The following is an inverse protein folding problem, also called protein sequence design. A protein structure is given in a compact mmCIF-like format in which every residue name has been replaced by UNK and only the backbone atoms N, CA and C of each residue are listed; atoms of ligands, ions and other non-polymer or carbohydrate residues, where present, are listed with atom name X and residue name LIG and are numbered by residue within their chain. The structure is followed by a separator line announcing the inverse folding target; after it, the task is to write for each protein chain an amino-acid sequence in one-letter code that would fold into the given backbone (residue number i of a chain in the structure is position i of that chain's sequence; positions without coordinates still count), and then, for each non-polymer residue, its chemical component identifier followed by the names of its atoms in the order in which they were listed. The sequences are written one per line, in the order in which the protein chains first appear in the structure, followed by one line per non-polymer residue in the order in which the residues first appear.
data_IF_264722255110
#
_entry.id   IF_264722255110
#
_cell.length_a   1.000
_cell.length_b   1.000
_cell.length_c   1.000
_cell.angle_alpha   90.00
_cell.angle_beta   90.00
_cell.angle_gamma   90.00
#
_symmetry.space_group_name_H-M   'P 1'
#
loop_
_entity.id
_entity.type
_entity.pdbx_description
1 polymer ?
#
# COMPACT_ATOMS: atom_id res chain seq x y z
N UNK A 1 0.09 -28.82 -1.06
CA UNK A 1 -0.33 -27.37 -0.43
C UNK A 1 -1.08 -26.48 -1.01
N UNK A 2 -1.74 -27.20 -1.65
CA UNK A 2 -3.40 -26.18 -2.12
C UNK A 2 -4.58 -27.20 -1.72
N UNK A 3 -4.23 -28.09 -1.23
CA UNK A 3 -5.66 -28.67 -0.60
C UNK A 3 -6.26 -27.92 0.58
N UNK A 4 -7.51 -27.98 0.69
CA UNK A 4 -8.52 -27.41 1.67
C UNK A 4 -8.35 -27.45 2.92
N UNK A 5 -7.68 -28.50 3.02
CA UNK A 5 -7.09 -29.19 4.40
C UNK A 5 -5.87 -29.14 4.92
N UNK A 6 -5.35 -29.80 3.69
CA UNK A 6 -3.45 -29.89 3.83
C UNK A 6 -2.80 -28.98 3.88
N UNK A 7 -3.27 -27.97 3.58
CA UNK A 7 -2.55 -26.74 3.31
C UNK A 7 -2.37 -25.91 4.93
N UNK A 8 -2.98 -26.29 5.94
CA UNK A 8 -3.24 -25.95 7.11
C UNK A 8 -1.84 -26.62 8.09
N UNK A 9 -1.89 -27.94 7.51
CA UNK A 9 -0.73 -28.76 8.27
C UNK A 9 0.57 -28.31 7.42
N UNK A 10 0.77 -28.39 6.33
CA UNK A 10 2.03 -27.81 5.56
C UNK A 10 2.60 -26.04 6.65
N UNK A 11 1.61 -25.74 6.65
CA UNK A 11 1.45 -23.88 7.56
C UNK A 11 1.94 -23.98 8.81
N UNK A 12 1.54 -25.34 9.42
CA UNK A 12 2.30 -25.45 10.88
C UNK A 12 3.60 -26.47 10.68
N UNK A 13 3.79 -26.97 9.69
CA UNK A 13 5.39 -27.62 9.73
C UNK A 13 6.15 -26.47 9.65
N UNK A 14 5.95 -25.47 8.57
CA UNK A 14 6.37 -24.24 8.62
C UNK A 14 6.76 -23.59 10.17
N UNK A 15 5.80 -23.45 10.74
CA UNK A 15 5.60 -22.68 12.00
C UNK A 15 6.37 -23.56 13.06
N UNK A 16 6.15 -24.95 13.10
CA UNK A 16 7.24 -25.57 14.03
C UNK A 16 8.18 -26.50 13.85
N UNK A 17 8.30 -26.51 12.82
CA UNK A 17 9.72 -27.35 11.82
C UNK A 17 10.83 -27.28 12.01
N UNK A 18 11.89 -27.92 12.15
CA UNK A 18 13.13 -27.45 11.98
C UNK A 18 13.74 -26.82 11.06
N UNK A 19 14.96 -26.52 11.21
CA UNK A 19 15.61 -25.45 10.11
C UNK A 19 15.76 -26.83 8.63
N UNK A 20 15.99 -28.08 9.35
CA UNK A 20 16.02 -28.80 8.08
C UNK A 20 14.79 -29.09 7.35
N UNK A 21 13.73 -29.25 8.24
CA UNK A 21 12.72 -29.81 8.13
C UNK A 21 12.04 -28.76 6.89
N UNK A 22 12.10 -27.14 7.28
CA UNK A 22 11.70 -26.26 6.78
C UNK A 22 12.57 -25.56 5.51
N UNK A 23 13.50 -26.23 5.64
CA UNK A 23 14.70 -26.45 4.11
C UNK A 23 14.22 -27.57 2.88
N UNK A 24 13.56 -28.03 3.88
CA UNK A 24 12.64 -29.65 2.86
C UNK A 24 11.74 -29.00 2.11
N UNK A 25 10.83 -27.99 2.89
CA UNK A 25 9.26 -27.57 2.49
C UNK A 25 9.95 -26.76 1.65
N UNK A 26 10.63 -25.71 1.70
CA UNK A 26 11.34 -24.61 1.03
C UNK A 26 11.44 -25.12 -1.12
N UNK A 27 12.62 -25.71 -0.31
CA UNK A 27 12.73 -27.06 -2.24
C UNK A 27 11.51 -27.47 -2.61
N UNK A 28 10.66 -27.73 -1.75
CA UNK A 28 9.42 -28.70 -2.41
C UNK A 28 8.35 -27.20 -3.02
N UNK A 29 8.53 -25.90 -2.12
CA UNK A 29 7.70 -24.86 -2.85
C UNK A 29 8.94 -24.40 -4.15
N UNK A 30 10.17 -24.25 -4.22
CA UNK A 30 10.89 -24.26 -5.80
C UNK A 30 10.41 -24.49 -6.63
N UNK A 31 9.96 -23.75 -7.94
CA UNK A 31 9.71 -23.38 -8.97
C UNK A 31 8.07 -23.43 -9.39
N UNK A 32 7.36 -23.53 -8.29
CA UNK A 32 5.98 -23.34 -8.23
C UNK A 32 5.59 -22.33 -7.34
N UNK A 33 6.42 -21.44 -7.13
CA UNK A 33 6.06 -20.07 -5.91
C UNK A 33 4.81 -19.04 -6.41
N UNK A 34 4.97 -19.15 -7.46
CA UNK A 34 3.89 -18.09 -8.77
C UNK A 34 2.50 -18.67 -8.54
N UNK A 35 2.58 -20.02 -9.34
CA UNK A 35 1.44 -21.00 -8.86
C UNK A 35 1.06 -21.34 -7.31
N UNK A 36 1.69 -21.11 -6.78
CA UNK A 36 1.13 -21.19 -5.37
C UNK A 36 0.50 -19.70 -4.76
N UNK A 37 1.06 -18.74 -5.09
CA UNK A 37 0.63 -17.43 -5.00
C UNK A 37 -0.30 -17.02 -5.19
N UNK A 38 -0.39 -17.34 -6.45
CA UNK A 38 -2.09 -16.76 -7.36
C UNK A 38 -3.18 -17.93 -6.72
N UNK A 39 -2.88 -19.09 -5.70
CA UNK A 39 -3.71 -20.01 -5.48
C UNK A 39 -4.54 -19.56 -4.13
N UNK A 40 -5.84 -19.86 -3.86
CA UNK A 40 -6.42 -19.97 -2.42
C UNK A 40 -5.32 -20.40 -1.39
N UNK A 41 -5.49 -21.39 -1.32
CA UNK A 41 -4.88 -21.68 -0.13
C UNK A 41 -3.35 -21.85 -0.43
N UNK A 42 -2.59 -21.94 -1.25
CA UNK A 42 -1.13 -22.00 -1.42
C UNK A 42 -0.88 -20.79 -1.07
N UNK A 43 -1.47 -19.78 -1.08
CA UNK A 43 -0.97 -18.08 -0.88
C UNK A 43 -0.88 -18.33 0.61
N UNK A 44 -1.57 -18.94 1.53
CA UNK A 44 -1.21 -19.06 2.26
C UNK A 44 0.14 -19.74 3.02
N UNK A 45 0.45 -20.64 1.96
CA UNK A 45 1.44 -21.69 2.33
C UNK A 45 2.78 -20.86 2.63
N UNK A 46 2.61 -19.65 1.10
CA UNK A 46 3.89 -18.82 0.39
C UNK A 46 4.12 -17.99 2.29
N UNK A 47 3.00 -17.22 2.57
CA UNK A 47 2.97 -16.29 3.34
C UNK A 47 3.32 -16.97 4.75
N UNK A 48 3.12 -18.13 5.48
CA UNK A 48 3.77 -18.69 5.81
C UNK A 48 4.88 -19.12 6.12
N UNK A 49 5.71 -19.32 5.06
CA UNK A 49 6.75 -19.57 4.46
C UNK A 49 7.64 -18.39 4.94
N UNK A 50 7.03 -17.11 4.07
CA UNK A 50 8.09 -16.10 4.16
C UNK A 50 8.09 -15.40 5.88
N UNK A 51 7.37 -15.69 6.95
CA UNK A 51 7.01 -15.59 8.15
C UNK A 51 8.20 -16.82 9.24
N UNK A 52 8.32 -17.92 8.47
CA UNK A 52 9.33 -18.72 9.08
C UNK A 52 10.60 -19.15 8.96
N UNK A 53 10.73 -18.99 7.66
CA UNK A 53 12.39 -19.38 6.86
C UNK A 53 13.12 -18.74 7.20
N UNK A 54 14.68 -18.94 6.66
CA UNK A 54 15.85 -17.94 7.17
C UNK A 54 15.64 -16.72 5.77
N UNK A 55 16.39 -15.87 5.67
CA UNK A 55 16.36 -14.62 4.86
C UNK A 55 16.92 -15.18 3.41
N UNK A 56 18.03 -16.61 3.48
CA UNK A 56 18.92 -16.63 2.73
C UNK A 56 17.74 -17.51 1.40
N UNK A 57 16.23 -17.99 2.19
CA UNK A 57 15.56 -18.77 1.69
C UNK A 57 14.30 -18.50 1.30
N UNK A 58 13.95 -16.90 2.49
CA UNK A 58 13.26 -15.66 1.47
C UNK A 58 13.98 -15.54 -0.04
N UNK A 59 14.59 -15.23 -0.18
CA UNK A 59 15.71 -14.88 -1.72
C UNK A 59 15.29 -16.14 -2.92
N UNK A 60 14.95 -17.23 -2.67
CA UNK A 60 14.67 -18.00 -3.81
C UNK A 60 12.99 -18.03 -3.93
N UNK A 61 12.27 -17.58 -3.04
CA UNK A 61 11.12 -17.16 -3.46
C UNK A 61 10.84 -15.69 -4.28
N UNK A 62 11.82 -15.15 -3.54
CA UNK A 62 11.78 -13.25 -4.15
C UNK A 62 11.89 -13.81 -5.90
N UNK A 63 13.03 -14.37 -6.28
CA UNK A 63 13.49 -14.37 -7.36
C UNK A 63 12.55 -15.25 -8.17
N UNK A 64 11.83 -16.03 -7.87
CA UNK A 64 10.70 -16.87 -9.17
C UNK A 64 9.35 -15.49 -8.89
N UNK A 65 9.12 -14.28 -8.00
CA UNK A 65 8.35 -13.42 -8.26
C UNK A 65 8.91 -12.47 -9.13
N UNK A 66 10.20 -12.44 -9.72
CA UNK A 66 10.53 -11.07 -9.90
C UNK A 66 9.99 -11.02 -11.81
N UNK A 67 9.47 -9.69 -12.28
CA UNK A 67 9.23 -9.99 -13.46
C UNK A 67 7.61 -10.30 -12.85
N UNK A 68 7.05 -10.88 -12.75
CA UNK A 68 5.65 -11.02 -12.11
C UNK A 68 4.96 -10.52 -11.12
N UNK A 69 5.30 -9.08 -10.02
CA UNK A 69 5.22 -8.88 -9.07
C UNK A 69 3.92 -7.76 -9.61
N UNK A 70 3.13 -7.17 -10.97
CA UNK A 70 2.51 -6.46 -10.77
C UNK A 70 0.60 -7.47 -10.99
N UNK A 71 1.13 -8.74 -11.53
CA UNK A 71 0.46 -9.69 -11.83
C UNK A 71 -0.10 -10.49 -10.37
N UNK A 72 0.63 -10.51 -9.16
CA UNK A 72 0.37 -10.87 -7.92
C UNK A 72 -0.18 -9.95 -7.57
N UNK A 73 0.07 -8.32 -7.59
CA UNK A 73 -0.89 -7.02 -7.09
C UNK A 73 -2.19 -6.74 -7.19
N UNK A 74 -2.07 -7.25 -8.71
CA UNK A 74 -3.73 -7.41 -8.81
C UNK A 74 -4.30 -8.83 -8.85
N UNK A 75 -3.72 -9.78 -7.91
CA UNK A 75 -4.61 -11.00 -8.03
C UNK A 75 -5.10 -10.69 -6.61
N UNK A 76 -6.45 -11.75 -6.14
CA UNK A 76 -7.04 -11.86 -5.49
C UNK A 76 -6.40 -12.44 -4.03
N UNK A 77 -5.19 -13.18 -4.36
CA UNK A 77 -4.34 -13.89 -3.54
C UNK A 77 -2.62 -13.27 -3.42
N UNK A 78 -2.20 -13.21 -4.83
CA UNK A 78 -1.10 -12.57 -4.85
C UNK A 78 -0.85 -11.35 -4.21
N UNK A 79 -1.67 -10.43 -4.14
CA UNK A 79 -1.85 -9.45 -3.50
C UNK A 79 -1.26 -9.40 -2.01
N UNK A 80 -1.61 -10.57 -1.63
CA UNK A 80 -1.46 -10.74 0.08
C UNK A 80 0.12 -11.82 0.26
N UNK A 81 0.67 -11.89 -0.59
CA UNK A 81 1.93 -12.74 -0.87
C UNK A 81 2.92 -11.14 -1.02
N UNK A 82 2.56 -10.53 -1.88
CA UNK A 82 3.71 -9.13 -2.16
C UNK A 82 3.43 -8.30 -0.64
N UNK A 83 2.00 -7.89 0.20
CA UNK A 83 2.04 -7.59 1.24
C UNK A 83 3.23 -8.39 2.41
N UNK A 84 3.16 -9.36 2.36
CA UNK A 84 3.80 -10.35 3.17
C UNK A 84 5.54 -10.45 2.97
N UNK A 85 5.75 -10.38 1.26
CA UNK A 85 7.26 -10.11 1.24
C UNK A 85 7.26 -8.73 1.59
N UNK A 86 6.95 -7.98 1.58
CA UNK A 86 7.02 -6.21 1.78
C UNK A 86 7.45 -6.19 3.67
N UNK A 87 6.51 -6.71 4.10
CA UNK A 87 6.69 -6.63 5.62
C UNK A 87 7.66 -7.38 6.46
N UNK A 88 7.93 -8.65 5.34
CA UNK A 88 9.00 -9.61 6.46
C UNK A 88 10.53 -10.14 5.55
N UNK A 89 10.61 -9.11 4.37
CA UNK A 89 11.80 -9.44 3.70
C UNK A 89 12.32 -7.79 4.05
N UNK A 90 13.77 -7.98 4.18
CA UNK A 90 14.68 -6.71 4.66
C UNK A 90 14.33 -5.48 3.07
N UNK A 91 14.47 -4.59 3.62
CA UNK A 91 14.21 -3.41 2.58
C UNK A 91 15.09 -3.59 1.16
N UNK A 92 16.18 -3.81 1.60
CA UNK A 92 17.34 -3.95 0.17
C UNK A 92 17.08 -4.57 -0.30
N UNK A 93 16.60 -5.88 -0.72
CA UNK A 93 15.85 -7.13 -0.86
C UNK A 93 14.55 -6.52 -1.73
N UNK A 94 13.88 -5.63 -1.24
CA UNK A 94 12.70 -5.09 -1.91
C UNK A 94 12.37 -4.43 -3.54
N UNK A 95 14.14 -3.87 -3.91
CA UNK A 95 13.85 -3.03 -4.73
C UNK A 95 13.44 -3.65 -6.21
N UNK A 96 13.31 -4.70 -6.42
CA UNK A 96 12.40 -5.02 -7.74
C UNK A 96 11.04 -4.99 -7.94
N UNK A 97 10.36 -4.55 -6.35
CA UNK A 97 8.91 -4.35 -6.16
C UNK A 97 8.80 -2.75 -6.50
N UNK A 98 9.58 -2.20 -6.31
CA UNK A 98 9.69 -0.40 -6.10
C UNK A 98 9.78 -0.66 -8.05
N UNK A 99 10.93 -1.14 -8.46
CA UNK A 99 11.07 -0.81 -9.82
C UNK A 99 9.70 -1.76 -10.96
N UNK A 100 9.34 -2.78 -10.20
CA UNK A 100 7.88 -2.97 -10.86
C UNK A 100 6.72 -2.10 -10.91
N UNK A 101 6.70 -1.38 -10.09
CA UNK A 101 5.85 0.07 -9.37
C UNK A 101 5.85 0.78 -9.97
N UNK A 102 7.18 1.12 -10.15
CA UNK A 102 7.53 2.65 -10.65
C UNK A 102 8.44 2.43 -11.88
N UNK A 103 7.98 1.77 -13.42
CA UNK A 103 9.13 1.50 -14.08
C UNK A 103 9.14 3.13 -14.86
N UNK A 104 9.95 2.96 -15.34
CA UNK A 104 10.92 3.92 -16.00
C UNK A 104 9.96 4.91 -17.21
N UNK A 105 9.47 6.05 -17.43
CA UNK A 105 8.71 6.77 -18.01
C UNK A 105 7.26 6.55 -18.12
N UNK A 106 6.74 6.02 -16.52
CA UNK A 106 5.54 5.45 -16.38
C UNK A 106 4.91 6.63 -15.45
N UNK A 107 3.92 7.41 -15.24
CA UNK A 107 3.35 7.80 -14.12
C UNK A 107 2.36 7.66 -13.74
N UNK A 108 1.89 6.47 -13.94
CA UNK A 108 0.32 6.03 -13.85
C UNK A 108 0.32 4.74 -13.13
N UNK A 109 1.20 3.89 -12.78
CA UNK A 109 1.28 2.30 -12.37
C UNK A 109 0.74 2.64 -11.09
N UNK A 110 1.14 3.33 -9.89
CA UNK A 110 1.44 3.54 -8.94
C UNK A 110 -0.07 4.77 -8.62
N UNK A 111 -1.13 5.17 -9.55
CA UNK A 111 -1.98 6.07 -9.06
C UNK A 111 -2.92 5.00 -9.68
N UNK A 112 -2.99 3.57 -10.72
CA UNK A 112 -3.82 2.69 -11.32
C UNK A 112 -4.19 1.88 -9.49
N UNK A 113 -2.90 1.73 -9.22
CA UNK A 113 -3.04 0.78 -7.94
C UNK A 113 -3.26 1.27 -6.69
N UNK A 114 -3.04 2.63 -6.46
CA UNK A 114 -4.09 3.19 -5.42
C UNK A 114 -5.18 3.02 -5.54
N UNK A 115 -5.67 3.14 -6.80
CA UNK A 115 -7.64 2.91 -7.04
C UNK A 115 -8.02 1.56 -6.75
N UNK A 116 -6.74 0.80 -7.03
CA UNK A 116 -7.33 -0.82 -7.12
C UNK A 116 -7.74 -1.66 -5.60
N UNK A 117 -8.82 -2.27 -5.72
CA UNK A 117 -9.31 -2.81 -4.41
C UNK A 117 -7.82 -3.68 -3.46
N UNK A 118 -6.75 -4.10 -4.55
CA UNK A 118 -6.08 -5.38 -3.78
C UNK A 118 -4.69 -4.09 -3.63
N UNK A 119 -4.31 -3.40 -4.69
CA UNK A 119 -3.34 -1.96 -5.03
C UNK A 119 -2.66 -1.29 -3.87
N UNK A 120 -4.06 -1.14 -3.61
CA UNK A 120 -4.16 0.05 -2.34
C UNK A 120 -3.20 -0.09 -1.07
N UNK A 121 -3.46 -1.79 -0.89
CA UNK A 121 -3.00 -2.05 -0.18
C UNK A 121 -1.52 -2.76 -0.21
N UNK A 122 -0.95 -2.46 -1.16
CA UNK A 122 0.50 -3.18 -1.58
C UNK A 122 0.75 -1.79 -1.34
N UNK A 123 0.32 -0.72 -1.88
CA UNK A 123 0.89 0.79 -1.72
C UNK A 123 1.27 1.35 -0.28
N UNK A 124 0.29 1.59 0.53
CA UNK A 124 0.43 1.27 1.89
C UNK A 124 1.55 0.44 2.48
N UNK A 125 1.49 -0.95 2.00
CA UNK A 125 2.65 -1.76 2.98
C UNK A 125 4.19 -1.39 2.66
N UNK A 126 4.00 -0.65 0.97
CA UNK A 126 5.55 -0.06 0.81
C UNK A 126 5.61 1.01 1.43
N UNK A 127 4.94 2.33 1.80
CA UNK A 127 5.02 3.56 2.30
C UNK A 127 5.05 3.02 3.99
N UNK A 128 4.58 2.05 4.27
CA UNK A 128 5.37 1.49 5.86
C UNK A 128 6.34 1.19 6.24
N UNK A 129 6.91 0.35 5.24
CA UNK A 129 8.23 -1.07 5.29
C UNK A 129 9.52 -0.56 4.63
N UNK A 130 9.38 -0.14 3.27
CA UNK A 130 10.12 0.43 2.59
C UNK A 130 11.21 1.40 3.12
N UNK A 131 12.66 1.66 2.66
CA UNK A 131 13.31 2.77 3.27
C UNK A 131 12.74 4.24 2.44
N UNK A 132 13.09 5.31 2.85
CA UNK A 132 12.83 6.57 2.61
C UNK A 132 13.35 6.50 0.99
N UNK A 133 14.37 6.35 0.02
CA UNK A 133 14.90 6.32 -1.03
C UNK A 133 14.04 5.61 -2.06
N UNK A 134 13.52 4.66 -1.15
CA UNK A 134 12.36 3.27 -1.91
C UNK A 134 10.69 3.90 -2.50
N UNK A 135 10.51 4.45 -1.35
CA UNK A 135 9.20 5.29 -0.93
C UNK A 135 8.67 6.19 -1.74
N UNK A 136 10.21 7.26 -1.93
CA UNK A 136 9.80 8.99 -2.71
C UNK A 136 9.60 8.32 -4.02
N UNK A 137 10.10 7.63 -4.78
CA UNK A 137 9.01 7.69 -6.21
C UNK A 137 7.71 7.49 -5.87
N UNK A 138 7.65 6.54 -5.14
CA UNK A 138 5.63 6.40 -5.02
C UNK A 138 5.56 7.31 -4.45
N UNK A 139 5.74 8.20 -3.44
CA UNK A 139 4.79 9.39 -3.19
C UNK A 139 5.23 10.27 -4.77
N UNK A 140 6.13 10.82 -5.21
CA UNK A 140 6.26 11.50 -5.99
C UNK A 140 4.82 11.59 -7.33
N UNK A 141 5.16 10.06 -7.80
CA UNK A 141 4.03 9.20 -8.41
C UNK A 141 2.17 10.05 -8.08
N UNK A 142 2.07 9.62 -6.62
CA UNK A 142 0.89 9.98 -5.32
C UNK A 142 0.59 11.07 -5.61
N UNK A 143 1.74 12.56 -5.77
CA UNK A 143 1.64 13.76 -5.86
C UNK A 143 1.26 14.40 -6.61
N UNK A 144 1.41 13.59 -8.40
CA UNK A 144 1.43 13.86 -9.05
C UNK A 144 -0.50 13.85 -9.81
N UNK A 145 -1.23 12.83 -8.57
CA UNK A 145 -2.92 12.67 -8.71
C UNK A 145 -3.42 13.06 -7.51
N UNK A 146 -2.88 14.11 -6.62
CA UNK A 146 -3.58 13.73 -5.48
C UNK A 146 -5.28 14.16 -5.71
N UNK A 147 -5.96 15.17 -6.24
CA UNK A 147 -7.22 15.57 -6.40
C UNK A 147 -7.67 14.07 -7.06
N UNK A 148 -7.40 13.36 -8.09
CA UNK A 148 -8.16 12.35 -8.47
C UNK A 148 -8.25 11.28 -6.92
N UNK A 149 -7.00 10.89 -6.37
CA UNK A 149 -7.31 9.38 -5.67
C UNK A 149 -8.25 9.91 -4.31
N UNK A 150 -7.96 11.16 -3.52
CA UNK A 150 -8.71 11.77 -2.92
C UNK A 150 -10.40 11.81 -3.13
N UNK A 151 -10.85 11.43 -3.74
CA UNK A 151 -12.23 11.33 -4.60
C UNK A 151 -12.33 10.21 -4.44
N UNK A 152 -11.74 9.21 -4.86
CA UNK A 152 -11.56 7.30 -5.25
C UNK A 152 -11.87 6.81 -3.99
N UNK A 153 -12.39 5.53 -3.88
CA UNK A 153 -12.80 4.50 -2.63
C UNK A 153 -11.77 3.95 -2.01
N UNK A 154 -10.98 3.75 -3.15
CA UNK A 154 -9.70 3.38 -2.29
C UNK A 154 -8.40 4.46 -2.12
N UNK A 155 -8.17 5.05 -3.27
CA UNK A 155 -7.05 5.73 -3.48
C UNK A 155 -6.95 6.84 -2.01
N UNK A 156 -8.27 6.86 -1.20
CA UNK A 156 -8.31 8.55 -0.68
C UNK A 156 -7.68 7.81 0.91
N UNK A 157 -7.58 6.45 1.22
CA UNK A 157 -7.31 5.72 2.23
C UNK A 157 -5.43 5.74 1.77
N UNK A 158 -4.91 5.92 0.62
CA UNK A 158 -3.51 5.73 0.56
C UNK A 158 -3.47 7.49 1.01
N UNK A 159 -4.04 8.48 0.14
CA UNK A 159 -3.54 9.49 1.05
C UNK A 159 -3.44 9.93 2.17
N UNK A 160 -4.79 9.16 2.76
CA UNK A 160 -4.83 9.41 4.24
C UNK A 160 -3.69 8.86 4.99
N UNK A 161 -3.13 7.85 4.73
CA UNK A 161 -1.86 7.21 5.39
C UNK A 161 -0.54 8.04 4.53
N UNK A 162 -0.59 8.68 3.72
CA UNK A 162 0.49 10.19 3.89
C UNK A 162 0.47 11.28 4.69
N UNK A 163 -0.55 11.32 4.77
CA UNK A 163 -1.28 12.22 5.59
C UNK A 163 -0.46 11.53 7.45
N UNK A 164 -1.27 10.67 7.70
CA UNK A 164 -0.88 10.11 8.96
C UNK A 164 0.58 10.12 9.57
N UNK A 165 1.57 9.34 8.45
CA UNK A 165 2.92 8.97 8.52
C UNK A 165 3.90 9.31 7.43
N UNK A 166 3.26 9.85 6.60
CA UNK A 166 4.82 10.70 6.03
C UNK A 166 4.98 11.89 6.64
N UNK A 167 6.08 12.84 5.81
CA UNK A 167 6.86 14.04 5.85
C UNK A 167 6.34 15.17 6.13
N UNK A 168 6.00 16.38 6.58
CA UNK A 168 5.85 17.07 6.69
C UNK A 168 5.85 17.96 5.29
N UNK A 169 6.98 17.91 4.28
CA UNK A 169 6.95 18.26 2.98
C UNK A 169 5.71 17.37 2.19
N UNK A 170 5.65 16.48 2.43
CA UNK A 170 4.41 15.13 2.20
C UNK A 170 3.03 15.64 2.47
N UNK A 171 3.03 16.18 3.50
CA UNK A 171 1.70 16.79 4.24
C UNK A 171 1.41 17.89 3.37
N UNK A 172 2.45 18.55 3.40
CA UNK A 172 2.12 20.19 2.95
C UNK A 172 2.14 20.06 1.22
N UNK A 173 2.51 19.40 0.77
CA UNK A 173 2.20 19.21 -0.51
C UNK A 173 0.42 18.65 -1.05
N UNK A 174 -0.41 17.90 -0.15
CA UNK A 174 -1.28 17.67 -0.28
C UNK A 174 -2.02 18.45 0.60
N UNK A 175 -1.90 19.28 1.54
CA UNK A 175 -2.75 20.13 1.90
C UNK A 175 -2.95 21.05 0.70
N UNK A 176 -1.63 21.26 0.04
CA UNK A 176 -2.21 22.48 -1.19
C UNK A 176 -2.63 22.43 -2.12
N UNK A 177 -3.13 20.58 -2.50
CA UNK A 177 -3.82 19.94 -3.08
C UNK A 177 -4.94 20.52 -3.17
N UNK A 178 -5.50 20.25 -1.96
CA UNK A 178 -6.61 20.37 -1.56
C UNK A 178 -7.37 21.89 -1.01
N UNK A 179 -6.55 22.80 -0.76
CA UNK A 179 -6.71 24.26 -0.72
C UNK A 179 -7.26 24.92 -1.81
N UNK A 180 -8.36 25.92 -1.88
CA UNK A 180 -9.11 26.76 -2.87
C UNK A 180 -10.65 26.06 -3.08
N UNK A 181 -10.43 24.26 -2.73
CA UNK A 181 -11.67 23.07 -2.71
C UNK A 181 -11.87 23.03 -1.72
N UNK A 182 -11.73 23.31 -0.54
CA UNK A 182 -12.07 22.38 0.54
C UNK A 182 -13.44 22.18 1.13
N UNK A 183 -14.56 23.46 0.38
CA UNK A 183 -15.75 22.72 0.79
C UNK A 183 -16.19 21.65 -0.62
N UNK A 184 -15.96 21.77 -1.46
CA UNK A 184 -16.37 20.68 -2.08
C UNK A 184 -15.40 19.21 -1.92
N UNK A 185 -14.66 19.37 -1.34
CA UNK A 185 -13.72 18.01 -0.94
C UNK A 185 -14.51 17.21 0.27
N UNK A 186 -14.79 18.69 1.12
CA UNK A 186 -15.79 18.17 2.65
C UNK A 186 -17.25 17.49 2.49
N UNK A 187 -17.68 17.73 1.05
CA UNK A 187 -19.14 17.14 1.05
C UNK A 187 -18.80 16.19 0.19
N UNK A 188 -17.90 15.80 -0.44
CA UNK A 188 -17.58 14.64 -0.99
C UNK A 188 -17.20 13.26 -0.66
N UNK A 189 -17.88 12.39 -0.45
CA UNK A 189 -18.10 10.94 0.10
C UNK A 189 -16.96 10.30 0.77
N UNK A 190 -15.69 10.07 -0.49
CA UNK A 190 -14.68 9.73 0.04
C UNK A 190 -13.42 10.61 0.51
N UNK A 191 -13.50 12.07 0.05
CA UNK A 191 -12.32 13.36 0.03
C UNK A 191 -12.78 14.07 1.64
N UNK A 192 -13.89 13.97 2.10
CA UNK A 192 -14.59 14.27 3.35
C UNK A 192 -13.48 13.63 4.24
N UNK A 193 -13.37 12.56 4.24
CA UNK A 193 -12.13 11.52 5.31
C UNK A 193 -10.71 11.95 4.87
N UNK A 194 -10.28 12.93 3.93
CA UNK A 194 -8.87 13.25 3.68
C UNK A 194 -9.08 14.53 4.47
N UNK A 195 -10.19 15.47 4.27
CA UNK A 195 -10.09 16.74 4.82
C UNK A 195 -10.03 16.31 6.41
N UNK A 196 -10.60 15.39 7.01
CA UNK A 196 -11.06 15.86 8.49
C UNK A 196 -9.53 15.23 8.33
N UNK A 197 -8.85 13.92 7.47
CA UNK A 197 -7.36 13.72 8.06
C UNK A 197 -6.42 14.93 8.33
N UNK A 198 -6.79 15.52 7.62
CA UNK A 198 -5.84 16.92 7.18
C UNK A 198 -5.50 17.56 8.48
N UNK A 199 -7.38 17.44 9.06
CA UNK A 199 -7.63 18.78 10.20
C UNK A 199 -7.29 18.00 11.54
N UNK A 200 -7.25 16.52 11.57
CA UNK A 200 -6.78 15.86 12.51
C UNK A 200 -4.88 15.54 12.76
N UNK A 201 -4.35 15.45 11.87
CA UNK A 201 -2.99 14.82 11.63
C UNK A 201 -2.06 15.74 11.38
N UNK A 202 -2.30 17.30 10.64
CA UNK A 202 -2.02 18.45 10.03
C UNK A 202 -1.21 18.96 10.82
N UNK A 203 -0.20 19.82 10.96
CA UNK A 203 0.29 20.78 11.55
C UNK A 203 -0.60 22.45 12.09
N UNK A 204 -0.57 23.10 13.27
CA UNK A 204 -1.78 24.15 13.33
C UNK A 204 -1.23 24.86 11.86
N UNK A 205 -0.55 25.14 11.54
CA UNK A 205 -0.88 26.12 9.71
C UNK A 205 -1.46 25.52 8.89
N UNK A 206 -1.86 23.95 8.46
CA UNK A 206 -2.64 23.37 7.52
C UNK A 206 -3.99 23.45 8.02
N UNK A 207 -4.28 23.38 9.72
CA UNK A 207 -5.49 23.59 10.29
C UNK A 207 -5.63 24.62 10.04
N UNK A 208 -5.43 25.73 10.28
CA UNK A 208 -5.88 27.19 10.23
C UNK A 208 -5.92 27.33 9.05
N UNK A 209 -4.98 26.92 7.92
CA UNK A 209 -5.42 27.15 6.32
C UNK A 209 -7.12 26.38 5.79
N UNK A 210 -6.89 25.27 6.34
CA UNK A 210 -8.42 24.97 5.89
C UNK A 210 -9.20 25.60 6.13
N UNK A 211 -9.48 25.88 7.87
CA UNK A 211 -10.51 26.62 8.83
C UNK A 211 -10.30 27.92 7.93
N UNK A 212 -9.77 28.71 7.76
CA UNK A 212 -9.72 30.30 7.60
C UNK A 212 -10.78 29.89 6.08
N UNK A 213 -10.17 28.99 5.17
CA UNK A 213 -10.65 28.93 3.79
C UNK A 213 -12.64 28.75 3.73
N UNK A 214 -12.73 28.18 5.18
CA UNK A 214 -14.22 27.49 5.45
C UNK A 214 -15.04 28.68 5.90
N UNK A 215 -14.21 29.36 7.25
CA UNK A 215 -14.67 30.24 7.94
C UNK A 215 -14.50 31.91 7.63
N UNK A 216 -13.31 31.92 6.68
CA UNK A 216 -12.54 33.51 6.79
C UNK A 216 -13.35 34.17 5.36
N UNK A 217 -14.38 33.24 4.69
CA UNK A 217 -14.95 33.93 3.69
C UNK A 217 -16.49 34.94 4.39
N UNK A 218 -16.17 35.81 4.34
CA UNK A 218 -18.10 36.90 4.61
C UNK A 218 -18.71 36.10 3.52
N UNK A 219 -18.76 35.94 2.67
CA UNK A 219 -20.15 35.21 2.12
C UNK A 219 -20.32 33.81 2.71
N UNK A 220 -22.00 33.99 4.09
CA UNK A 220 -21.82 33.12 4.95
C UNK A 220 -22.64 31.83 4.39
N UNK A 221 -22.68 31.35 3.16
CA UNK A 221 -23.44 30.57 2.13
C UNK A 221 -22.37 29.45 2.67
N UNK A 222 -21.13 29.19 2.30
CA UNK A 222 -19.72 28.14 2.71
C UNK A 222 -20.33 27.49 4.26
N UNK A 223 -20.39 28.31 4.98
CA UNK A 223 -20.71 27.69 6.46
C UNK A 223 -22.10 27.28 6.63
N UNK A 224 -23.43 27.83 5.94
CA UNK A 224 -24.53 27.39 5.99
C UNK A 224 -24.56 26.01 5.00
N UNK A 225 -23.78 26.13 4.11
CA UNK A 225 -23.84 24.37 3.16
C UNK A 225 -23.04 23.14 3.99
N UNK A 226 -22.65 23.33 5.13
CA UNK A 226 -22.25 22.74 6.42
C UNK A 226 -23.12 21.92 7.29
N UNK A 227 -24.23 23.42 7.40
CA UNK A 227 -24.99 23.48 8.63
C UNK A 227 -26.33 23.15 8.47
N UNK A 228 -27.27 23.43 7.09
CA UNK A 228 -28.17 23.47 6.58
C UNK A 228 -28.44 22.59 5.22
#
# INVERSE_FOLDING_TARGET
MTDVFGNYVIQKFFEYGTAEQKNILTNAVKGNVMSLALQMYGCRVIQKALESIEPEQQMEILKEMEGQVLKCVKDQNGNHVVQKVIERVDASRLQFIIDALVPAGDNMTVCNLSTHPYGCRVIQRVLEHCTDEQKRPVLDQLHKHVKSLIVDQYGNYVIQHVIEHGSLEDRDRIVNQVKGDVLHFAQHKFASNVIEKCLTCGEPHHKNALITEVCGNPNELVLFSFIF
#
